data_IF_131366885285
#
_entry.id   IF_131366885285
#
_cell.length_a   1.000
_cell.length_b   1.000
_cell.length_c   1.000
_cell.angle_alpha   90.00
_cell.angle_beta   90.00
_cell.angle_gamma   90.00
#
_symmetry.space_group_name_H-M   'P 1'
#
loop_
_entity.id
_entity.type
_entity.pdbx_description
1 polymer ?
#
# COMPACT_ATOMS: atom_id res chain seq x y z
N UNK A 1 28.27 -16.78 3.39
CA UNK A 1 27.24 -18.25 3.32
C UNK A 1 26.49 -18.61 4.95
N UNK A 2 25.11 -18.13 4.80
CA UNK A 2 24.58 -18.11 5.69
C UNK A 2 24.24 -19.62 6.12
N UNK A 3 24.07 -19.68 7.50
CA UNK A 3 23.47 -21.28 8.05
C UNK A 3 21.82 -21.27 7.24
N UNK A 4 21.60 -22.38 6.44
CA UNK A 4 20.30 -22.45 6.79
C UNK A 4 19.28 -22.81 7.93
N UNK A 5 18.09 -22.18 8.01
CA UNK A 5 17.25 -22.38 8.96
C UNK A 5 15.89 -22.80 8.54
N UNK A 6 15.83 -24.16 9.70
CA UNK A 6 14.34 -24.68 9.21
C UNK A 6 13.32 -23.93 9.93
N UNK A 7 12.46 -24.22 9.91
CA UNK A 7 10.99 -23.61 10.79
C UNK A 7 10.25 -25.16 10.87
N UNK A 8 9.92 -25.37 11.95
CA UNK A 8 9.48 -26.54 11.98
C UNK A 8 7.78 -27.02 12.75
N UNK A 9 6.92 -28.42 12.66
CA UNK A 9 6.04 -27.68 12.86
C UNK A 9 4.89 -26.39 12.61
N UNK A 10 4.90 -26.44 11.61
CA UNK A 10 4.52 -24.96 10.94
C UNK A 10 3.05 -25.27 10.36
N UNK A 11 1.73 -24.42 10.54
CA UNK A 11 0.81 -24.26 9.75
C UNK A 11 1.23 -23.44 8.60
N UNK A 12 1.83 -23.65 7.40
CA UNK A 12 2.23 -22.92 6.38
C UNK A 12 1.00 -22.52 5.77
N UNK A 13 0.55 -21.20 4.81
CA UNK A 13 -0.08 -20.52 4.55
C UNK A 13 -0.02 -20.57 3.06
N UNK A 14 -0.14 -21.24 1.99
CA UNK A 14 -0.24 -21.38 0.73
C UNK A 14 -0.98 -21.44 0.24
N UNK A 15 -0.33 -21.02 -1.38
CA UNK A 15 -1.63 -20.16 -2.08
C UNK A 15 -2.74 -20.68 -2.60
N UNK A 16 -3.00 -22.07 -2.26
CA UNK A 16 -3.96 -23.34 -1.96
C UNK A 16 -4.63 -23.78 -1.19
N UNK A 17 -3.99 -23.95 -0.09
CA UNK A 17 -4.35 -24.33 1.24
C UNK A 17 -3.05 -24.35 2.57
N UNK A 18 -3.75 -24.94 3.41
CA UNK A 18 -2.77 -24.52 4.78
C UNK A 18 -2.20 -25.90 5.22
N UNK A 19 -1.03 -26.01 4.89
CA UNK A 19 0.08 -27.24 5.17
C UNK A 19 0.54 -27.34 6.20
N UNK A 20 0.53 -28.29 7.42
CA UNK A 20 1.15 -28.92 8.28
C UNK A 20 2.57 -29.29 8.42
N UNK A 21 3.39 -28.71 8.50
CA UNK A 21 5.04 -29.36 8.37
C UNK A 21 6.13 -28.73 8.49
N UNK A 22 7.10 -27.99 7.63
CA UNK A 22 8.63 -27.90 7.65
C UNK A 22 8.75 -26.90 6.22
N UNK A 23 9.89 -25.87 6.86
CA UNK A 23 9.79 -24.83 5.94
C UNK A 23 11.33 -24.70 6.03
N UNK A 24 12.27 -24.51 5.06
CA UNK A 24 13.67 -24.56 4.63
C UNK A 24 14.04 -22.69 3.97
N UNK A 25 14.98 -22.04 5.38
CA UNK A 25 14.75 -20.42 4.65
C UNK A 25 16.73 -21.46 4.52
N UNK A 26 17.38 -20.69 2.90
CA UNK A 26 18.80 -20.73 2.71
C UNK A 26 19.03 -19.20 1.92
N UNK A 27 20.13 -18.39 2.39
CA UNK A 27 20.79 -17.39 2.16
C UNK A 27 19.44 -16.28 1.43
N UNK A 28 18.49 -16.60 2.76
CA UNK A 28 16.99 -15.04 2.52
C UNK A 28 16.18 -15.31 1.57
N UNK A 29 16.01 -17.05 1.28
CA UNK A 29 15.16 -17.31 0.23
C UNK A 29 14.81 -18.89 0.81
N UNK A 30 13.44 -19.13 0.67
CA UNK A 30 12.67 -20.48 0.51
C UNK A 30 13.33 -21.20 0.10
N UNK A 31 13.99 -22.56 0.49
CA UNK A 31 14.40 -23.54 -0.67
C UNK A 31 13.77 -24.82 -0.69
N UNK A 32 13.45 -25.03 0.59
CA UNK A 32 12.04 -26.32 0.52
C UNK A 32 11.58 -26.58 1.65
N UNK A 33 10.15 -27.17 1.36
CA UNK A 33 9.24 -26.95 2.37
C UNK A 33 8.57 -27.98 1.94
N UNK A 34 7.76 -28.93 2.95
CA UNK A 34 7.16 -30.48 2.79
C UNK A 34 6.42 -30.71 4.31
N UNK A 35 5.59 -31.58 4.42
CA UNK A 35 4.36 -32.31 5.22
C UNK A 35 5.44 -32.73 6.19
N UNK A 36 4.73 -33.14 7.47
CA UNK A 36 5.94 -34.02 8.63
C UNK A 36 6.96 -33.18 8.64
N UNK A 37 7.71 -33.76 9.28
CA UNK A 37 9.26 -33.71 9.71
C UNK A 37 10.36 -32.86 8.72
N UNK A 38 11.41 -32.06 9.02
CA UNK A 38 12.04 -32.24 8.05
C UNK A 38 13.19 -33.10 7.84
N UNK A 39 13.83 -32.79 6.58
CA UNK A 39 14.82 -33.53 6.22
C UNK A 39 16.04 -33.67 7.86
N UNK A 40 16.84 -34.97 7.93
CA UNK A 40 17.86 -34.78 8.56
C UNK A 40 19.12 -33.75 8.17
N UNK A 41 19.50 -33.65 9.39
CA UNK A 41 21.02 -32.58 9.13
C UNK A 41 20.85 -31.35 9.02
N UNK A 42 19.53 -30.44 9.45
CA UNK A 42 19.35 -28.74 9.77
C UNK A 42 20.61 -28.42 10.64
N UNK A 43 21.36 -28.06 10.14
CA UNK A 43 22.09 -27.11 11.59
C UNK A 43 21.97 -25.70 12.62
N UNK A 44 20.54 -25.53 11.95
CA UNK A 44 19.69 -24.57 12.79
C UNK A 44 18.57 -25.61 12.80
N UNK A 45 17.55 -25.62 13.68
CA UNK A 45 16.08 -25.48 13.48
C UNK A 45 15.45 -24.39 14.66
N UNK A 46 14.26 -23.80 14.48
CA UNK A 46 12.91 -23.16 14.82
C UNK A 46 11.95 -24.15 15.14
N UNK A 47 11.29 -24.70 15.94
CA UNK A 47 9.71 -25.29 16.27
C UNK A 47 9.17 -24.09 16.67
N UNK A 48 8.26 -24.31 15.72
CA UNK A 48 6.64 -22.95 15.48
C UNK A 48 5.73 -23.64 16.76
N UNK A 49 5.34 -24.97 16.53
CA UNK A 49 4.48 -25.66 18.21
C UNK A 49 3.73 -25.77 17.34
N UNK A 50 2.99 -25.47 16.20
CA UNK A 50 1.66 -25.46 15.00
C UNK A 50 1.32 -24.21 14.69
N UNK A 51 2.09 -23.03 15.41
CA UNK A 51 1.70 -21.83 14.74
C UNK A 51 1.62 -21.49 13.32
N UNK A 52 1.08 -20.43 12.96
CA UNK A 52 1.01 -20.20 11.69
C UNK A 52 2.08 -19.63 11.36
N UNK A 53 2.34 -20.05 9.78
CA UNK A 53 3.49 -19.28 9.32
C UNK A 53 2.94 -18.96 7.68
N UNK A 54 3.11 -17.58 7.32
CA UNK A 54 2.59 -17.17 6.38
C UNK A 54 3.57 -15.74 5.60
N UNK A 55 3.25 -15.86 4.07
CA UNK A 55 3.89 -14.72 3.51
C UNK A 55 3.82 -13.73 4.88
N UNK A 56 4.55 -12.82 4.99
CA UNK A 56 4.66 -11.39 5.52
C UNK A 56 3.55 -10.78 4.88
N UNK A 57 3.11 -9.38 5.65
CA UNK A 57 1.78 -8.84 5.19
C UNK A 57 3.00 -7.72 4.35
N UNK A 58 1.52 -7.24 3.09
CA UNK A 58 2.27 -6.22 2.43
C UNK A 58 1.09 -4.81 2.66
N UNK A 59 1.56 -3.59 3.14
CA UNK A 59 0.86 -2.70 3.55
C UNK A 59 1.54 -1.43 2.49
N UNK A 60 0.48 -1.32 1.49
CA UNK A 60 0.41 -0.52 0.61
C UNK A 60 0.34 1.13 0.97
N UNK A 61 -0.39 1.20 2.10
CA UNK A 61 -1.11 2.31 2.39
C UNK A 61 -0.74 2.64 4.00
N UNK A 62 0.07 3.19 4.41
CA UNK A 62 0.25 3.99 5.74
C UNK A 62 0.90 4.77 6.34
N UNK A 63 0.33 5.90 6.70
CA UNK A 63 0.67 7.37 6.92
C UNK A 63 2.04 7.29 8.22
N UNK A 64 1.65 6.44 9.25
CA UNK A 64 2.24 6.50 10.52
C UNK A 64 1.93 5.58 11.32
N UNK A 65 2.91 5.49 12.38
CA UNK A 65 2.84 4.19 13.90
C UNK A 65 3.19 4.67 14.56
N UNK A 66 3.03 4.15 16.07
CA UNK A 66 3.65 4.15 17.37
C UNK A 66 4.09 5.82 17.42
N UNK A 67 3.29 6.29 17.04
CA UNK A 67 3.23 8.02 17.63
C UNK A 67 3.96 8.93 16.44
N UNK A 68 4.59 8.23 15.29
CA UNK A 68 5.32 9.03 14.49
C UNK A 68 4.60 8.61 13.02
N UNK A 69 5.26 9.65 12.07
CA UNK A 69 4.40 9.88 11.03
C UNK A 69 5.56 9.83 9.76
N UNK A 70 5.37 9.21 8.32
CA UNK A 70 6.21 8.99 7.31
C UNK A 70 6.79 10.97 6.76
N UNK A 71 5.81 11.47 7.32
CA UNK A 71 5.95 12.84 6.23
C UNK A 71 6.94 14.15 7.26
N UNK A 72 7.68 13.79 8.33
CA UNK A 72 7.81 14.99 9.29
C UNK A 72 9.02 15.47 8.37
N UNK A 73 9.67 14.19 7.54
CA UNK A 73 11.28 14.33 6.83
C UNK A 73 12.76 13.74 7.63
N UNK A 74 11.99 12.91 8.94
CA UNK A 74 12.98 12.74 9.60
C UNK A 74 13.06 10.97 9.33
N UNK A 75 14.39 10.34 9.34
CA UNK A 75 14.79 9.04 9.23
C UNK A 75 14.55 8.14 10.30
N UNK A 76 14.78 8.99 11.77
CA UNK A 76 14.39 8.33 12.39
C UNK A 76 12.24 7.87 12.61
N UNK A 77 11.78 8.89 12.57
CA UNK A 77 10.71 8.44 12.35
C UNK A 77 10.02 7.38 11.73
N UNK A 78 10.72 7.46 10.11
CA UNK A 78 10.65 6.16 8.90
C UNK A 78 11.02 4.91 9.79
N UNK A 79 12.23 4.85 10.41
CA UNK A 79 12.54 3.52 11.31
C UNK A 79 11.65 3.45 12.43
N UNK A 80 10.84 3.74 13.04
CA UNK A 80 9.94 3.83 14.29
C UNK A 80 8.34 3.45 13.25
N UNK A 81 7.83 4.20 12.77
CA UNK A 81 6.99 3.71 11.33
C UNK A 81 7.19 2.32 11.91
N UNK A 82 8.06 2.01 10.28
CA UNK A 82 8.94 0.65 9.74
C UNK A 82 8.55 -0.38 10.66
N UNK A 83 9.46 -0.05 12.01
CA UNK A 83 9.43 -1.06 12.86
C UNK A 83 8.43 -1.72 13.68
N UNK A 84 7.80 -0.44 14.20
CA UNK A 84 5.91 -0.78 14.56
C UNK A 84 5.30 -1.65 13.53
N UNK A 85 5.14 -1.49 12.65
CA UNK A 85 4.29 -2.08 11.43
C UNK A 85 5.06 -3.65 10.91
N UNK A 86 6.58 -3.66 11.02
CA UNK A 86 6.86 -4.90 11.19
C UNK A 86 7.19 -6.20 12.36
N UNK A 87 6.61 -5.65 13.89
CA UNK A 87 6.65 -6.25 14.97
C UNK A 87 4.88 -6.76 15.18
N UNK A 88 4.27 -6.08 13.49
CA UNK A 88 2.64 -6.75 13.64
C UNK A 88 2.85 -7.19 12.22
N UNK A 89 3.59 -7.83 11.92
CA UNK A 89 4.03 -9.29 10.28
C UNK A 89 3.94 -8.46 8.95
N UNK A 90 4.17 -7.11 9.02
CA UNK A 90 4.45 -6.29 7.82
C UNK A 90 6.09 -6.31 7.28
N UNK A 91 6.04 -6.99 6.39
CA UNK A 91 7.15 -7.28 5.88
C UNK A 91 7.56 -6.44 4.44
N UNK A 92 6.74 -5.88 3.86
CA UNK A 92 6.92 -5.12 2.82
C UNK A 92 5.76 -3.69 2.98
N UNK A 93 6.27 -2.51 3.17
CA UNK A 93 5.03 -1.85 2.99
C UNK A 93 5.92 0.14 2.65
N UNK A 94 4.43 0.71 1.75
CA UNK A 94 4.69 1.78 0.89
C UNK A 94 4.35 3.14 2.31
N UNK A 95 5.54 3.40 2.43
CA UNK A 95 5.30 4.70 3.13
C UNK A 95 4.39 6.18 2.26
N UNK A 96 2.90 6.21 3.19
CA UNK A 96 2.36 7.59 2.19
C UNK A 96 2.33 8.83 2.96
N UNK A 97 2.57 9.59 1.99
CA UNK A 97 2.38 11.18 2.09
C UNK A 97 1.18 11.72 1.89
N UNK A 98 0.61 12.07 3.12
CA UNK A 98 -0.94 12.67 3.14
C UNK A 98 -0.47 14.07 1.75
N UNK A 99 -1.67 14.83 1.65
CA UNK A 99 -1.35 16.03 0.84
C UNK A 99 -1.14 17.40 1.76
N UNK A 100 0.10 17.57 1.49
CA UNK A 100 0.80 18.94 2.01
C UNK A 100 1.31 19.53 1.21
N UNK A 101 1.81 20.97 1.38
CA UNK A 101 2.22 21.91 0.66
C UNK A 101 3.65 21.35 -0.04
N UNK A 102 4.02 21.49 -1.33
CA UNK A 102 4.33 20.62 -2.44
C UNK A 102 6.13 20.54 -2.16
N UNK A 103 6.61 21.57 -0.96
CA UNK A 103 7.72 21.49 -0.59
C UNK A 103 8.09 20.36 0.65
N UNK A 104 7.09 20.49 1.19
CA UNK A 104 7.11 18.98 2.21
C UNK A 104 6.93 17.60 1.37
N UNK A 105 6.15 17.66 0.65
CA UNK A 105 6.03 16.42 -0.04
C UNK A 105 7.18 16.48 -0.45
N UNK A 106 7.77 16.50 -1.54
CA UNK A 106 9.29 17.03 -2.15
C UNK A 106 9.78 16.27 -1.26
N UNK A 107 10.36 17.16 -0.19
CA UNK A 107 11.19 17.20 1.03
C UNK A 107 11.12 15.67 1.97
N UNK A 108 9.18 15.16 1.80
CA UNK A 108 9.10 13.47 2.21
C UNK A 108 9.56 12.69 1.44
N UNK A 109 9.01 12.61 -0.30
CA UNK A 109 9.72 11.96 -1.05
C UNK A 109 11.15 11.86 -1.27
N UNK A 110 12.25 12.65 -1.03
CA UNK A 110 13.64 12.80 -0.93
C UNK A 110 14.15 11.61 0.23
N UNK A 111 13.14 11.82 1.25
CA UNK A 111 14.25 11.41 2.62
C UNK A 111 13.75 9.79 2.18
N UNK A 112 12.48 9.06 1.71
CA UNK A 112 11.70 8.43 2.20
C UNK A 112 12.42 7.43 1.24
N UNK A 113 12.82 7.26 0.01
CA UNK A 113 12.98 7.62 -1.20
C UNK A 113 14.95 7.01 -0.69
N UNK A 114 15.64 7.93 -0.22
CA UNK A 114 16.78 7.90 -0.16
C UNK A 114 17.08 6.34 1.20
N UNK A 115 16.13 6.18 1.94
CA UNK A 115 15.65 5.16 3.32
C UNK A 115 15.51 4.19 2.34
N UNK A 116 14.89 4.09 1.70
CA UNK A 116 14.14 2.30 0.89
C UNK A 116 15.72 2.14 -0.03
N UNK A 117 16.79 2.75 -0.94
CA UNK A 117 17.37 2.65 -1.02
C UNK A 117 18.98 2.41 -0.37
N UNK A 118 19.18 2.81 0.87
CA UNK A 118 19.78 2.67 1.63
C UNK A 118 19.33 1.11 3.00
N UNK A 119 18.15 0.77 2.41
CA UNK A 119 17.60 -0.31 3.20
C UNK A 119 17.56 -0.02 4.79
N UNK A 120 17.79 1.30 4.94
CA UNK A 120 17.31 1.75 6.29
C UNK A 120 16.12 1.79 7.28
N UNK A 121 15.04 0.75 6.64
CA UNK A 121 14.19 0.21 7.54
C UNK A 121 13.93 -1.18 6.48
N UNK A 122 13.97 -2.28 6.87
CA UNK A 122 14.15 -3.64 6.27
C UNK A 122 12.88 -3.93 5.39
N UNK A 123 12.02 -3.46 5.81
CA UNK A 123 10.27 -3.61 5.57
C UNK A 123 10.18 -2.35 4.72
N UNK A 124 10.78 -1.15 4.34
CA UNK A 124 10.51 0.05 3.73
C UNK A 124 10.66 -0.34 2.35
N UNK A 125 9.59 -0.25 1.25
CA UNK A 125 9.55 -0.89 0.04
C UNK A 125 9.16 0.02 -0.94
N UNK A 126 8.75 1.43 -0.40
CA UNK A 126 8.41 2.83 -1.31
C UNK A 126 7.53 3.50 -0.89
N UNK A 127 6.98 4.50 -2.04
CA UNK A 127 6.53 5.52 -1.74
C UNK A 127 4.79 5.46 -2.05
N UNK A 128 4.05 6.19 -1.16
CA UNK A 128 2.58 6.54 -1.62
C UNK A 128 2.54 7.93 -1.35
N UNK A 129 2.11 8.57 -2.33
CA UNK A 129 1.70 9.74 -2.39
C UNK A 129 0.12 9.92 -2.47
N UNK A 130 -0.31 10.17 -1.37
CA UNK A 130 -1.84 10.15 -1.27
C UNK A 130 -2.37 11.80 -1.87
N UNK A 131 -2.23 11.96 -2.62
CA UNK A 131 -2.46 13.59 -3.65
C UNK A 131 -1.37 13.89 -4.49
N UNK A 132 -1.21 15.78 -4.57
CA UNK A 132 -2.32 16.11 -4.15
C UNK A 132 -3.14 16.45 -4.95
N UNK A 133 -3.45 15.92 -6.10
CA UNK A 133 -4.41 16.36 -6.86
C UNK A 133 -5.68 15.64 -6.58
N UNK A 134 -6.29 15.66 -5.39
CA UNK A 134 -8.01 14.84 -4.68
C UNK A 134 -8.85 16.13 -5.24
N UNK A 135 -9.91 15.32 -4.88
CA UNK A 135 -11.68 16.38 -5.08
C UNK A 135 -11.76 17.06 -3.71
N UNK A 136 -11.64 18.48 -3.69
CA UNK A 136 -12.10 19.28 -2.92
C UNK A 136 -13.19 18.59 -1.79
N UNK A 137 -14.34 17.92 -2.63
CA UNK A 137 -15.46 17.60 -1.97
C UNK A 137 -15.49 16.10 -1.21
N UNK A 138 -14.53 15.48 -1.55
CA UNK A 138 -13.72 14.05 -1.07
C UNK A 138 -13.00 14.28 -0.48
N UNK A 139 -12.11 15.36 -0.02
CA UNK A 139 -10.57 15.44 0.63
C UNK A 139 -10.73 14.93 2.02
N UNK A 140 -12.02 14.05 2.64
CA UNK A 140 -11.87 13.92 4.04
C UNK A 140 -10.81 14.60 5.03
N UNK A 141 -9.94 13.83 5.21
CA UNK A 141 -8.89 14.36 6.07
C UNK A 141 -7.50 15.23 5.70
N UNK A 142 -7.60 15.04 3.84
CA UNK A 142 -6.38 15.94 3.12
C UNK A 142 -6.49 18.12 3.57
N UNK A 143 -4.99 17.87 3.58
CA UNK A 143 -5.03 19.46 3.64
C UNK A 143 -5.78 20.03 2.65
N UNK A 144 -6.79 20.90 2.93
CA UNK A 144 -7.80 21.57 2.18
C UNK A 144 -6.87 22.77 0.84
N UNK A 145 -5.82 23.64 1.84
CA UNK A 145 -4.95 24.55 1.10
C UNK A 145 -4.05 23.89 0.50
N UNK A 146 -3.39 22.79 0.87
CA UNK A 146 -2.69 21.73 -0.05
C UNK A 146 -3.16 20.91 -1.72
N UNK A 147 -4.58 20.90 -1.26
CA UNK A 147 -5.07 20.26 -2.57
C UNK A 147 -4.76 21.03 -3.88
N UNK A 148 -4.09 20.16 -5.13
CA UNK A 148 -3.95 21.20 -6.00
C UNK A 148 -5.09 20.23 -7.76
N UNK A 149 -4.70 21.27 -8.34
CA UNK A 149 -4.97 20.62 -10.05
C UNK A 149 -4.02 19.91 -10.59
N UNK A 150 -4.33 18.44 -11.44
CA UNK A 150 -3.35 17.78 -11.84
C UNK A 150 -2.11 18.53 -12.44
N UNK A 151 -1.02 18.61 -12.21
CA UNK A 151 -0.06 19.03 -12.31
C UNK A 151 1.30 18.43 -12.77
N UNK A 152 1.83 17.99 -14.42
CA UNK A 152 3.04 17.36 -14.95
C UNK A 152 4.06 17.67 -14.01
N UNK A 153 4.18 18.85 -14.29
CA UNK A 153 5.94 19.40 -13.54
C UNK A 153 5.72 19.03 -12.04
N UNK A 154 4.60 19.40 -10.92
CA UNK A 154 5.04 18.54 -9.88
C UNK A 154 5.01 17.15 -9.43
N UNK A 155 4.31 16.84 -10.52
CA UNK A 155 4.17 15.10 -10.56
C UNK A 155 5.85 14.69 -11.01
N UNK A 156 6.77 14.93 -11.98
CA UNK A 156 7.73 14.57 -12.38
C UNK A 156 8.97 15.41 -11.04
N UNK A 157 8.82 16.37 -10.37
CA UNK A 157 9.30 16.60 -8.99
C UNK A 157 8.99 15.87 -8.56
N UNK A 158 7.84 15.09 -7.73
CA UNK A 158 7.85 14.53 -6.60
C UNK A 158 8.17 13.10 -7.14
N UNK A 159 7.86 12.49 -8.06
CA UNK A 159 8.48 11.19 -8.78
C UNK A 159 10.45 11.46 -8.67
N UNK A 160 10.85 12.48 -9.02
CA UNK A 160 12.65 12.44 -9.60
C UNK A 160 13.37 12.83 -7.88
N UNK A 161 12.40 13.24 -6.68
CA UNK A 161 12.75 13.12 -5.84
C UNK A 161 12.97 12.06 -5.01
N UNK A 162 11.66 11.09 -5.40
CA UNK A 162 11.37 9.77 -4.46
C UNK A 162 13.04 9.17 -5.19
N UNK A 163 13.06 9.36 -6.81
CA UNK A 163 14.12 8.34 -7.27
C UNK A 163 13.60 7.38 -8.09
N UNK A 164 14.42 5.75 -8.12
CA UNK A 164 13.92 4.67 -8.75
C UNK A 164 13.70 3.54 -8.08
N UNK A 165 12.30 3.91 -7.00
CA UNK A 165 11.64 3.26 -6.05
C UNK A 165 10.58 2.90 -6.81
N UNK A 166 10.04 2.06 -6.07
CA UNK A 166 8.29 1.71 -6.13
C UNK A 166 7.58 3.26 -5.65
N UNK A 167 6.64 3.51 -6.49
CA UNK A 167 5.63 4.71 -6.31
C UNK A 167 4.12 4.31 -6.66
N UNK A 168 3.39 5.15 -5.79
CA UNK A 168 1.79 4.73 -5.95
C UNK A 168 1.77 6.40 -5.86
N UNK A 169 0.54 6.54 -6.69
CA UNK A 169 0.03 8.15 -6.46
C UNK A 169 -1.41 8.10 -6.20
N UNK A 170 -2.03 8.25 -5.75
CA UNK A 170 -3.56 8.40 -5.40
C UNK A 170 -4.37 9.97 -6.13
N UNK A 171 -4.87 10.13 -6.72
CA UNK A 171 -5.74 11.00 -7.77
C UNK A 171 -7.16 10.93 -8.27
N UNK A 172 -7.80 11.75 -7.87
CA UNK A 172 -9.32 11.82 -8.50
C UNK A 172 -9.00 12.37 -9.89
N UNK A 173 -9.63 11.06 -10.75
CA UNK A 173 -9.87 11.14 -12.11
C UNK A 173 -10.99 12.12 -12.58
N UNK A 174 -12.05 12.90 -11.93
CA UNK A 174 -12.62 14.07 -12.79
C UNK A 174 -12.12 15.30 -12.33
N UNK A 175 -10.95 15.49 -12.09
CA UNK A 175 -10.22 16.43 -12.50
C UNK A 175 -9.91 16.84 -13.30
N UNK A 176 -9.87 18.25 -13.84
CA UNK A 176 -9.44 18.58 -15.78
C UNK A 176 -7.97 18.32 -15.60
N UNK A 177 -7.29 17.67 -16.55
CA UNK A 177 -5.90 16.99 -16.92
C UNK A 177 -5.45 15.59 -15.82
N UNK A 178 -6.22 15.16 -15.47
CA UNK A 178 -5.99 14.05 -14.69
C UNK A 178 -5.89 12.94 -15.43
N UNK A 179 -6.69 12.19 -16.39
CA UNK A 179 -6.61 11.74 -17.42
C UNK A 179 -4.96 11.42 -18.01
N UNK A 180 -4.96 12.58 -18.67
CA UNK A 180 -3.48 13.06 -19.86
C UNK A 180 -2.50 12.43 -18.23
N UNK A 181 -2.69 13.11 -17.17
CA UNK A 181 -1.48 12.97 -16.31
C UNK A 181 -1.25 11.65 -15.89
N UNK A 182 -2.36 10.75 -16.01
CA UNK A 182 -1.98 9.33 -15.98
C UNK A 182 -1.50 8.66 -16.54
N UNK A 183 -1.56 8.97 -17.92
CA UNK A 183 -1.20 8.14 -19.52
C UNK A 183 0.19 8.88 -19.31
N UNK A 184 0.34 9.94 -19.21
CA UNK A 184 1.87 10.18 -19.40
C UNK A 184 2.88 9.76 -18.13
N UNK A 185 2.32 9.47 -17.01
CA UNK A 185 3.42 9.33 -15.70
C UNK A 185 2.78 7.68 -15.61
N UNK A 186 2.04 6.67 -16.00
CA UNK A 186 2.05 5.10 -15.59
C UNK A 186 2.77 4.55 -16.18
N UNK A 187 3.74 4.78 -16.74
CA UNK A 187 5.30 4.14 -17.07
C UNK A 187 5.87 4.69 -15.86
N UNK A 188 5.61 5.53 -14.96
CA UNK A 188 6.93 6.02 -13.56
C UNK A 188 6.18 5.66 -12.36
N UNK A 189 4.70 5.66 -12.09
CA UNK A 189 4.16 4.93 -10.73
C UNK A 189 3.31 4.96 -11.42
N UNK A 190 2.63 4.05 -10.15
CA UNK A 190 1.01 3.37 -9.88
C UNK A 190 0.01 4.31 -9.74
N UNK A 191 -1.11 4.50 -10.83
CA UNK A 191 -1.68 5.37 -10.07
C UNK A 191 -3.12 4.71 -9.31
N UNK A 192 -3.88 5.11 -8.19
CA UNK A 192 -4.25 4.68 -7.70
C UNK A 192 -5.79 6.02 -7.90
N UNK A 193 -6.68 5.49 -7.64
CA UNK A 193 -8.27 6.48 -7.82
C UNK A 193 -8.85 6.25 -6.79
N UNK A 194 -9.06 7.68 -5.64
CA UNK A 194 -9.41 8.12 -4.38
C UNK A 194 -9.69 9.24 -3.97
N UNK A 195 -9.89 9.46 -3.06
CA UNK A 195 -10.49 10.89 -2.99
C UNK A 195 -11.48 11.89 -3.87
N UNK A 196 -12.40 11.17 -4.42
CA UNK A 196 -12.93 11.28 -5.97
C UNK A 196 -14.16 11.17 -5.63
N UNK A 197 -15.22 12.58 -6.81
CA UNK A 197 -16.50 12.26 -7.08
C UNK A 197 -16.99 12.26 -8.29
N UNK A 198 -15.99 10.79 -8.97
CA UNK A 198 -15.76 10.67 -10.03
C UNK A 198 -17.17 10.27 -10.47
N UNK A 199 -17.55 10.21 -11.84
CA UNK A 199 -18.54 9.42 -12.36
C UNK A 199 -17.78 7.98 -12.34
N UNK A 200 -18.77 6.83 -12.82
CA UNK A 200 -18.35 6.12 -13.08
C UNK A 200 -17.53 5.51 -14.69
N UNK A 201 -17.89 6.62 -15.42
CA UNK A 201 -17.47 6.86 -16.83
C UNK A 201 -15.91 7.04 -16.72
N UNK A 202 -15.61 8.26 -15.60
CA UNK A 202 -14.64 9.24 -15.38
C UNK A 202 -13.42 8.02 -14.57
N UNK A 203 -14.14 7.17 -14.14
CA UNK A 203 -12.97 6.06 -13.66
C UNK A 203 -12.53 4.93 -14.56
N UNK A 204 -13.77 4.68 -15.36
CA UNK A 204 -13.40 3.71 -16.32
C UNK A 204 -12.10 4.12 -17.68
N UNK A 205 -12.35 6.03 -17.90
CA UNK A 205 -10.99 6.34 -18.28
C UNK A 205 -10.09 6.30 -17.64
N UNK A 206 -9.80 6.65 -16.43
CA UNK A 206 -8.53 6.53 -15.98
C UNK A 206 -7.74 5.14 -15.70
N UNK A 207 -8.93 4.14 -15.92
CA UNK A 207 -8.25 2.98 -16.01
C UNK A 207 -8.02 2.73 -16.92
N UNK A 208 -8.31 2.91 -18.36
CA UNK A 208 -8.16 2.62 -19.72
C UNK A 208 -6.48 3.89 -19.93
N UNK A 209 -6.61 5.28 -19.22
CA UNK A 209 -5.06 5.80 -19.13
C UNK A 209 -4.06 5.03 -18.61
N UNK A 210 -4.16 4.04 -17.89
CA UNK A 210 -3.20 3.67 -16.89
C UNK A 210 -3.49 3.08 -15.40
N UNK A 211 -4.74 4.21 -14.80
CA UNK A 211 -4.72 3.66 -13.17
C UNK A 211 -4.54 1.93 -13.06
N UNK A 212 -4.63 1.82 -12.06
CA UNK A 212 -4.50 0.09 -11.67
C UNK A 212 -4.91 -0.20 -10.13
N UNK A 213 -5.00 1.03 -9.80
CA UNK A 213 -5.50 0.87 -8.26
C UNK A 213 -6.69 1.74 -8.00
N UNK A 214 -7.27 1.14 -6.54
CA UNK A 214 -8.34 2.38 -6.00
C UNK A 214 -8.49 2.27 -4.79
N UNK A 215 -7.76 3.33 -4.08
CA UNK A 215 -7.42 3.71 -2.56
C UNK A 215 -8.52 3.08 -1.96
N UNK A 216 -8.74 3.24 -0.41
CA UNK A 216 -9.76 2.52 1.13
C UNK A 216 -11.21 2.58 -0.04
N UNK A 217 -11.28 1.32 -0.50
CA UNK A 217 -13.00 1.20 -1.43
C UNK A 217 -14.26 2.17 -0.31
N UNK A 218 -14.95 2.66 -1.13
CA UNK A 218 -16.04 3.59 -0.21
C UNK A 218 -15.62 4.68 0.66
N UNK A 219 -14.52 4.86 0.97
CA UNK A 219 -14.19 6.22 1.98
C UNK A 219 -13.38 7.06 0.37
N UNK A 220 -14.11 8.36 1.03
CA UNK A 220 -13.47 9.63 0.08
C UNK A 220 -13.95 9.15 -1.17
N UNK A 221 -15.17 8.62 -1.40
CA UNK A 221 -16.03 8.26 -2.66
C UNK A 221 -17.49 8.92 -2.84
N UNK A 222 -17.60 8.88 -4.16
CA UNK A 222 -18.70 9.01 -4.62
C UNK A 222 -19.47 7.82 -3.90
N UNK A 223 -21.06 8.37 -3.40
CA UNK A 223 -21.55 6.63 -2.99
C UNK A 223 -22.19 5.52 -4.11
N UNK A 224 -22.61 4.71 -4.06
CA UNK A 224 -23.20 3.67 -4.81
C UNK A 224 -24.55 4.23 -5.50
N UNK A 225 -24.98 4.50 -6.61
CA UNK A 225 -25.97 4.73 -7.10
C UNK A 225 -26.30 4.26 -7.82
N UNK A 226 -27.71 4.02 -8.19
CA UNK A 226 -28.72 2.96 -9.34
C UNK A 226 -28.13 3.54 -11.01
N UNK A 227 -28.38 4.70 -11.15
CA UNK A 227 -28.09 5.44 -12.30
C UNK A 227 -26.68 6.23 -12.76
N UNK A 228 -26.51 6.33 -11.48
CA UNK A 228 -24.61 6.78 -11.67
C UNK A 228 -24.07 6.20 -10.43
N UNK A 229 -23.22 4.86 -10.83
CA UNK A 229 -22.50 3.82 -10.19
C UNK A 229 -20.90 4.21 -9.01
N UNK A 230 -20.84 5.33 -9.89
CA UNK A 230 -19.69 5.97 -9.07
C UNK A 230 -18.22 4.79 -9.50
N UNK A 231 -17.55 5.24 -8.26
CA UNK A 231 -15.96 5.15 -8.49
C UNK A 231 -16.39 3.39 -7.39
N UNK A 232 -17.11 3.39 -6.81
CA UNK A 232 -17.42 1.97 -6.03
C UNK A 232 -17.50 0.70 -7.11
N UNK A 233 -18.79 0.97 -7.81
CA UNK A 233 -18.85 0.34 -8.88
C UNK A 233 -17.85 -0.61 -9.99
N UNK A 234 -17.15 0.97 -10.79
CA UNK A 234 -16.39 0.44 -11.47
C UNK A 234 -14.85 -0.35 -10.87
N UNK A 235 -14.76 -0.15 -9.60
CA UNK A 235 -13.85 -0.79 -8.83
C UNK A 235 -13.76 -1.96 -8.38
N UNK A 236 -15.48 -2.58 -8.04
CA UNK A 236 -15.59 -4.20 -7.92
C UNK A 236 -16.06 -5.18 -9.39
N UNK A 237 -16.22 -3.83 -10.80
CA UNK A 237 -16.78 -4.69 -11.90
C UNK A 237 -15.36 -4.94 -12.55
N UNK A 238 -14.66 -3.35 -12.71
CA UNK A 238 -13.75 -4.24 -13.88
C UNK A 238 -12.03 -4.66 -12.65
N UNK A 239 -11.66 -5.99 -13.49
CA UNK A 239 -11.03 -6.93 -12.70
C UNK A 239 -9.86 -6.16 -13.34
N UNK A 240 -9.37 -5.56 -13.64
CA UNK A 240 -7.66 -4.69 -14.01
C UNK A 240 -7.29 -3.69 -13.34
N UNK A 241 -7.99 -3.69 -12.27
CA UNK A 241 -7.67 -3.09 -11.07
C UNK A 241 -7.67 -3.56 -9.86
N UNK A 242 -7.02 -3.44 -8.64
CA UNK A 242 -6.78 -3.42 -6.99
C UNK A 242 -7.60 -2.86 -6.45
N UNK A 243 -8.18 -3.33 -5.31
CA UNK A 243 -8.47 -2.03 -4.56
C UNK A 243 -8.34 -2.17 -2.99
N UNK A 244 -7.91 -1.09 -2.23
CA UNK A 244 -7.94 -1.12 -0.56
C UNK A 244 -8.79 -1.67 0.47
N UNK A 245 -9.25 -2.44 1.32
CA UNK A 245 -10.04 -2.15 2.09
C UNK A 245 -9.50 -1.78 3.48
N UNK A 246 -10.04 -0.83 4.37
CA UNK A 246 -10.04 -0.72 5.73
C UNK A 246 -10.48 -2.19 6.87
N UNK A 247 -10.22 -2.75 6.60
CA UNK A 247 -10.80 -3.70 7.74
C UNK A 247 -11.21 -3.81 9.38
N UNK A 248 -11.20 -2.80 9.48
CA UNK A 248 -11.21 -2.14 11.48
C UNK A 248 -12.86 -2.06 11.97
N UNK A 249 -13.72 -2.26 11.09
CA UNK A 249 -14.95 -2.56 12.12
C UNK A 249 -15.62 -0.81 12.33
N UNK A 250 -14.90 -0.03 11.77
CA UNK A 250 -14.96 1.60 11.75
C UNK A 250 -15.24 2.35 10.47
N UNK A 251 -14.15 2.25 9.62
CA UNK A 251 -14.58 2.16 8.20
C UNK A 251 -15.63 1.69 7.46
N UNK A 252 -15.04 0.40 7.78
CA UNK A 252 -16.45 -0.35 7.13
C UNK A 252 -16.84 -0.90 8.28
N UNK A 253 -18.14 -1.08 8.41
CA UNK A 253 -18.89 -1.45 9.58
C UNK A 253 -19.04 -3.33 9.63
N UNK A 254 -18.55 -3.90 10.65
CA UNK A 254 -18.67 -5.19 10.49
C UNK A 254 -20.17 -5.86 10.64
N UNK A 255 -21.04 -6.50 9.29
CA UNK A 255 -22.20 -6.58 9.52
C UNK A 255 -22.64 -7.86 10.41
N UNK A 256 -21.60 -8.92 10.72
CA UNK A 256 -21.55 -9.69 12.20
C UNK A 256 -21.75 -8.52 13.72
N UNK A 257 -21.11 -7.76 13.48
CA UNK A 257 -20.69 -6.92 14.83
C UNK A 257 -22.92 -6.41 15.23
N UNK A 258 -23.37 -7.16 15.44
CA UNK A 258 -24.87 -6.39 15.53
C UNK A 258 -24.88 -5.04 16.35
N UNK A 259 -25.76 -4.09 16.02
CA UNK A 259 -25.73 -3.24 16.47
C UNK A 259 -26.54 -3.07 17.63
N UNK A 260 -26.00 -3.46 18.55
CA UNK A 260 -26.10 -3.27 20.33
C UNK A 260 -26.93 -1.66 20.39
N UNK A 261 -28.08 -1.96 20.21
CA UNK A 261 -28.82 -0.83 20.69
C UNK A 261 -28.40 -0.24 21.77
#
# INVERSE_FOLDING_TARGET
>A
MSTPTVFTDARMVLPDRVLHGWLEIDDGRISSLGPGGPPAGAARSVDLGGRYLAPGLVDVHCHGAAGSVVYTGSADDLEQVAGAHLQHGTTSMLASVATLPSDVMIRAAEVIGHAVRQTAAANLAGLHLEGPFLSQVRRGAQLETALLAPDPALTGRLLDAAGDIPIMMTIAPELDGAISLIEDFAGRCRFAIGHTDASYRQVIAAIDAGARHVTHLFNGMAPLEHRNPGPIAAALTDRRVSYELIADGHHIPDPGAGNGG
#
